data_IF_714019689114
#
_entry.id   IF_714019689114
#
_cell.length_a   1.000
_cell.length_b   1.000
_cell.length_c   1.000
_cell.angle_alpha   90.00
_cell.angle_beta   90.00
_cell.angle_gamma   90.00
#
_symmetry.space_group_name_H-M   'P 1'
#
loop_
_entity.id
_entity.type
_entity.pdbx_description
1 polymer ?
#
# COMPACT_ATOMS: atom_id res chain seq x y z
N UNK A 1 0.50 2.31 16.03
CA UNK A 1 0.46 0.89 14.92
C UNK A 1 -0.54 0.05 15.35
N UNK A 2 -1.66 -0.15 14.91
CA UNK A 2 -2.75 -1.27 15.52
C UNK A 2 -3.26 -1.94 14.11
N UNK A 3 -3.27 -3.35 13.78
CA UNK A 3 -4.21 -3.98 12.84
C UNK A 3 -4.64 -4.86 13.84
N UNK A 4 -6.00 -4.78 12.93
CA UNK A 4 -7.87 -5.34 13.08
C UNK A 4 -7.57 -6.37 12.00
N UNK A 5 -8.15 -7.25 12.34
CA UNK A 5 -8.28 -8.38 10.67
C UNK A 5 -9.24 -9.60 11.60
N UNK A 6 -9.88 -10.23 10.75
CA UNK A 6 -10.74 -11.12 10.84
C UNK A 6 -10.09 -12.64 11.53
N UNK A 7 -10.71 -13.36 11.83
CA UNK A 7 -10.99 -14.85 12.08
C UNK A 7 -10.13 -15.78 11.03
N UNK A 8 -11.08 -15.43 10.23
CA UNK A 8 -11.00 -16.10 8.33
C UNK A 8 -9.82 -15.15 7.56
N UNK A 9 -8.82 -15.12 8.45
CA UNK A 9 -7.53 -14.14 7.73
C UNK A 9 -7.22 -14.53 5.97
N UNK A 10 -7.10 -15.90 5.91
CA UNK A 10 -6.65 -16.49 4.88
C UNK A 10 -7.74 -16.62 3.45
N UNK A 11 -9.11 -16.10 4.21
CA UNK A 11 -9.89 -15.24 2.94
C UNK A 11 -9.65 -13.89 2.33
N UNK A 12 -8.81 -13.43 3.08
CA UNK A 12 -8.22 -11.77 2.07
C UNK A 12 -7.56 -12.35 1.16
N UNK A 13 -6.58 -13.50 1.04
CA UNK A 13 -5.81 -13.04 0.45
C UNK A 13 -6.68 -13.64 -1.41
N UNK A 14 -7.15 -14.90 -0.79
CA UNK A 14 -8.33 -15.56 -2.32
C UNK A 14 -8.96 -13.85 -2.61
N UNK A 15 -9.93 -12.74 -2.05
CA UNK A 15 -10.39 -12.10 -2.36
C UNK A 15 -9.63 -11.15 -3.43
N UNK A 16 -7.91 -10.54 -2.86
CA UNK A 16 -6.93 -9.96 -3.10
C UNK A 16 -6.86 -10.72 -4.40
N UNK A 17 -6.55 -11.69 -4.48
CA UNK A 17 -5.20 -12.33 -5.53
C UNK A 17 -6.11 -13.15 -6.89
N UNK A 18 -7.24 -13.97 -6.06
CA UNK A 18 -8.22 -14.69 -7.14
C UNK A 18 -9.02 -13.95 -7.46
N UNK A 19 -10.20 -13.04 -6.67
CA UNK A 19 -11.19 -12.04 -7.40
C UNK A 19 -11.34 -11.46 -7.77
N UNK A 20 -9.74 -10.58 -7.41
CA UNK A 20 -9.55 -9.60 -7.44
C UNK A 20 -10.03 -8.10 -6.54
N UNK A 21 -11.28 -8.50 -5.44
CA UNK A 21 -11.81 -7.33 -4.89
C UNK A 21 -11.17 -6.99 -3.90
N UNK A 22 -11.75 -6.32 -2.80
CA UNK A 22 -11.42 -5.84 -1.33
C UNK A 22 -12.36 -7.08 -0.78
N UNK A 23 -11.51 -7.29 0.32
CA UNK A 23 -12.71 -8.62 1.20
C UNK A 23 -13.31 -8.55 1.96
N UNK A 24 -14.41 -9.11 2.02
CA UNK A 24 -15.87 -8.52 3.01
C UNK A 24 -15.33 -8.52 4.68
N UNK A 25 -14.61 -8.81 5.34
CA UNK A 25 -13.94 -8.49 6.23
C UNK A 25 -12.45 -8.17 6.18
N UNK A 26 -12.00 -6.95 5.70
CA UNK A 26 -10.94 -6.62 5.37
C UNK A 26 -9.24 -6.51 6.16
N UNK A 27 -8.43 -6.79 6.51
CA UNK A 27 -7.80 -6.32 7.07
C UNK A 27 -7.71 -4.53 7.44
N UNK A 28 -7.84 -4.48 8.49
CA UNK A 28 -7.77 -2.93 8.90
C UNK A 28 -5.60 -2.49 9.65
N UNK A 29 -5.19 -1.50 8.70
CA UNK A 29 -4.60 -1.11 9.95
C UNK A 29 -4.43 0.29 10.00
N UNK A 30 -4.59 0.13 11.24
CA UNK A 30 -4.76 2.08 11.92
C UNK A 30 -3.49 2.93 12.00
N UNK A 31 -3.04 3.78 12.38
CA UNK A 31 -1.67 4.64 12.82
C UNK A 31 -2.32 5.39 13.30
N UNK A 32 -1.91 6.32 14.04
CA UNK A 32 -2.18 7.11 15.10
C UNK A 32 -0.85 8.22 15.29
N UNK A 33 -0.33 8.62 14.10
CA UNK A 33 0.65 9.33 14.31
C UNK A 33 1.11 10.52 14.59
N UNK A 34 0.33 11.40 15.14
CA UNK A 34 0.24 12.34 16.24
C UNK A 34 0.93 12.23 17.35
N UNK A 35 0.42 11.02 18.05
CA UNK A 35 1.07 10.41 19.07
C UNK A 35 2.34 9.90 19.04
N UNK A 36 3.09 9.73 18.01
CA UNK A 36 4.51 9.22 18.45
C UNK A 36 5.66 10.21 18.52
N UNK A 37 4.89 11.70 18.50
CA UNK A 37 5.47 12.93 18.58
C UNK A 37 5.84 13.44 20.03
N UNK A 38 4.34 12.93 20.91
CA UNK A 38 3.73 14.05 22.38
C UNK A 38 3.54 12.99 23.02
N UNK A 39 3.05 11.64 22.91
CA UNK A 39 2.85 10.66 24.12
C UNK A 39 1.22 11.48 24.32
N UNK A 40 0.98 12.47 24.49
CA UNK A 40 -0.33 12.34 24.88
C UNK A 40 -0.74 13.67 23.27
N UNK A 41 -2.40 13.41 23.29
CA UNK A 41 -2.58 14.70 22.05
C UNK A 41 -4.40 14.89 22.84
N UNK A 42 -3.96 16.32 23.15
CA UNK A 42 -5.83 16.97 23.34
C UNK A 42 -6.26 17.29 22.18
N UNK A 43 -7.15 16.62 21.44
CA UNK A 43 -7.82 17.19 20.66
C UNK A 43 -8.43 16.31 19.52
N UNK A 44 -8.46 16.81 18.17
CA UNK A 44 -8.88 15.75 17.16
C UNK A 44 -7.01 15.56 17.00
N UNK A 45 -7.50 13.97 16.50
CA UNK A 45 -6.47 13.29 15.90
C UNK A 45 -6.20 12.53 14.52
N UNK A 46 -5.21 13.06 14.32
CA UNK A 46 -5.00 12.36 12.79
C UNK A 46 -4.76 10.80 12.35
N UNK A 47 -5.73 10.35 11.80
CA UNK A 47 -5.18 9.14 11.58
C UNK A 47 -5.02 8.33 10.34
N UNK A 48 -3.87 7.81 9.57
CA UNK A 48 -3.66 7.04 8.69
C UNK A 48 -4.50 5.90 8.70
N UNK A 49 -5.44 5.25 7.84
CA UNK A 49 -6.36 4.21 7.88
C UNK A 49 -6.01 3.09 6.26
N UNK A 50 -5.25 2.30 6.67
CA UNK A 50 -5.36 1.19 5.22
C UNK A 50 -6.61 0.45 4.86
N UNK A 51 -6.18 -0.11 3.92
CA UNK A 51 -7.17 -1.53 3.99
C UNK A 51 -6.58 -1.95 2.56
N UNK A 52 -6.27 -3.38 2.44
CA UNK A 52 -5.71 -3.88 1.47
C UNK A 52 -6.99 -3.89 0.16
N UNK A 53 -6.52 -3.49 -0.97
CA UNK A 53 -7.04 -3.60 -2.11
C UNK A 53 -6.21 -4.42 -3.26
N UNK A 54 -6.68 -5.00 -4.19
CA UNK A 54 -6.24 -5.47 -5.84
C UNK A 54 -5.73 -3.85 -6.36
N UNK A 55 -4.51 -4.43 -7.64
CA UNK A 55 -3.84 -3.59 -7.79
C UNK A 55 -4.68 -3.26 -9.24
N UNK A 56 -6.03 -3.17 -8.96
CA UNK A 56 -6.66 -3.45 -10.27
C UNK A 56 -6.91 -1.93 -11.32
N UNK A 57 -6.37 -0.76 -10.61
CA UNK A 57 -6.87 0.72 -10.60
C UNK A 57 -6.92 1.27 -12.59
N UNK A 58 -5.92 0.51 -12.84
CA UNK A 58 -5.84 0.70 -14.60
C UNK A 58 -6.70 0.05 -15.30
N UNK A 59 -7.72 -1.01 -14.32
CA UNK A 59 -8.15 -1.99 -14.95
C UNK A 59 -10.00 -1.63 -15.11
N UNK A 60 -10.34 -1.57 -13.99
CA UNK A 60 -11.22 -1.11 -13.09
C UNK A 60 -12.16 0.49 -12.80
N UNK A 61 -13.04 0.93 -13.13
CA UNK A 61 -13.25 2.16 -12.44
C UNK A 61 -13.76 1.51 -11.03
N UNK A 62 -12.79 2.63 -10.03
CA UNK A 62 -13.82 2.62 -8.12
C UNK A 62 -14.51 3.44 -8.47
N UNK A 63 -16.27 2.86 -7.93
CA UNK A 63 -17.07 3.56 -8.17
C UNK A 63 -17.42 4.28 -6.67
N UNK A 64 -18.08 5.53 -6.75
CA UNK A 64 -18.86 6.28 -5.18
C UNK A 64 -18.80 4.92 -4.27
N UNK A 65 -20.07 4.36 -4.54
CA UNK A 65 -20.94 3.38 -4.20
C UNK A 65 -19.77 2.24 -3.81
N UNK A 66 -18.78 1.42 -4.49
CA UNK A 66 -17.83 0.74 -4.20
C UNK A 66 -17.08 1.18 -2.90
N UNK A 67 -16.65 2.84 -2.77
CA UNK A 67 -16.33 2.97 -1.80
C UNK A 67 -16.84 2.93 -0.65
N UNK A 68 -18.20 3.94 -0.63
CA UNK A 68 -18.71 3.61 0.32
C UNK A 68 -19.35 2.29 1.15
N UNK A 69 -18.95 1.16 0.30
CA UNK A 69 -19.24 0.03 0.73
C UNK A 69 -18.00 -0.36 1.38
N UNK A 70 -16.75 -0.26 0.94
CA UNK A 70 -15.62 -0.44 1.66
C UNK A 70 -15.33 0.02 2.85
N UNK A 71 -15.67 1.45 2.97
CA UNK A 71 -15.80 2.09 4.43
C UNK A 71 -16.82 1.43 5.60
N UNK A 72 -18.10 1.05 4.94
CA UNK A 72 -19.01 0.34 5.92
C UNK A 72 -18.51 -0.71 6.24
N UNK A 73 -18.13 -1.68 5.11
CA UNK A 73 -16.90 -2.97 5.92
C UNK A 73 -15.40 -2.33 6.72
N UNK A 74 -15.10 -1.35 6.29
CA UNK A 74 -13.78 -1.37 7.45
C UNK A 74 -14.54 -0.77 8.38
N UNK A 75 -15.89 0.16 8.75
CA UNK A 75 -16.40 0.77 10.35
C UNK A 75 -16.59 -0.25 11.07
N UNK A 76 -17.13 -1.82 10.40
CA UNK A 76 -17.78 -2.76 11.11
C UNK A 76 -16.93 -3.94 11.56
N UNK A 77 -15.77 -4.07 11.14
CA UNK A 77 -14.37 -4.57 11.32
C UNK A 77 -13.81 -3.84 13.10
N UNK A 78 -13.50 -2.55 12.45
CA UNK A 78 -12.93 -1.83 13.60
C UNK A 78 -14.36 -1.65 14.67
N UNK A 79 -15.27 -1.95 14.93
CA UNK A 79 -16.48 -1.65 15.53
C UNK A 79 -16.11 -3.28 16.17
N UNK A 80 -16.52 -4.02 15.89
CA UNK A 80 -16.23 -5.74 16.42
C UNK A 80 -15.12 -6.04 17.14
N UNK A 81 -14.00 -5.17 16.63
CA UNK A 81 -12.71 -5.04 17.65
C UNK A 81 -12.58 -4.11 18.48
N UNK A 82 -13.79 -3.26 19.35
CA UNK A 82 -13.69 -2.18 19.80
C UNK A 82 -13.26 -1.07 19.76
N UNK A 83 -13.09 -0.64 18.61
CA UNK A 83 -12.66 0.65 17.61
C UNK A 83 -14.06 1.46 17.11
N UNK A 84 -14.62 2.56 17.86
CA UNK A 84 -15.71 2.81 16.88
C UNK A 84 -15.25 4.29 16.62
N UNK A 85 -15.35 4.41 15.34
CA UNK A 85 -15.02 5.57 14.56
C UNK A 85 -15.87 5.66 13.36
N UNK A 86 -16.05 6.82 12.56
CA UNK A 86 -16.83 7.33 11.26
C UNK A 86 -15.81 7.85 10.02
N UNK A 87 -15.57 7.36 9.18
CA UNK A 87 -14.68 7.36 8.04
C UNK A 87 -15.47 8.04 7.24
N UNK A 88 -16.85 8.19 7.00
CA UNK A 88 -17.55 8.86 5.99
C UNK A 88 -17.30 10.52 6.41
N UNK A 89 -16.53 11.28 7.55
CA UNK A 89 -16.83 12.23 7.98
C UNK A 89 -16.66 13.56 6.96
N UNK A 90 -16.80 14.58 6.95
CA UNK A 90 -15.78 15.73 6.05
C UNK A 90 -14.50 16.13 6.19
N UNK A 91 -13.90 15.44 7.17
CA UNK A 91 -12.32 15.85 7.40
C UNK A 91 -11.70 14.33 6.95
N UNK A 92 -12.45 13.23 6.67
CA UNK A 92 -12.10 11.99 5.36
C UNK A 92 -11.54 12.21 4.41
N UNK A 93 -10.29 11.72 4.14
CA UNK A 93 -9.31 11.76 2.66
C UNK A 93 -9.31 9.86 2.64
N UNK A 94 -9.86 10.11 1.06
CA UNK A 94 -9.85 8.56 0.48
C UNK A 94 -9.08 8.79 -0.62
N UNK A 95 -8.43 7.75 -0.63
CA UNK A 95 -7.58 7.20 -1.87
C UNK A 95 -7.89 5.78 -2.17
N UNK A 96 -7.85 5.37 -3.72
CA UNK A 96 -7.95 4.41 -4.58
C UNK A 96 -7.08 3.68 -5.25
N UNK A 97 -7.29 2.20 -5.87
CA UNK A 97 -5.84 1.88 -6.45
C UNK A 97 -6.16 2.55 -7.89
N UNK A 98 -7.25 3.57 -8.48
CA UNK A 98 -6.88 4.43 -9.53
C UNK A 98 -6.48 5.50 -9.48
N UNK A 99 -6.64 5.78 -7.80
CA UNK A 99 -6.18 7.13 -7.59
C UNK A 99 -4.40 7.13 -7.58
N UNK A 100 -4.34 5.73 -7.08
CA UNK A 100 -2.50 5.62 -7.05
C UNK A 100 -2.04 5.09 -8.33
N UNK A 101 -2.78 4.41 -9.58
CA UNK A 101 -2.50 4.25 -10.94
C UNK A 101 -2.94 5.57 -11.70
N UNK A 102 -3.16 6.60 -11.64
CA UNK A 102 -3.21 7.85 -12.58
C UNK A 102 -2.29 8.68 -12.10
N UNK A 103 -1.32 8.16 -10.88
CA UNK A 103 -0.25 9.04 -10.27
C UNK A 103 1.11 8.18 -10.64
N UNK A 104 0.85 6.79 -10.66
CA UNK A 104 2.05 5.80 -11.00
C UNK A 104 1.41 4.95 -11.94
N UNK A 105 1.66 5.48 -13.30
CA UNK A 105 1.20 4.53 -14.87
C UNK A 105 1.38 3.48 -15.04
N UNK A 106 0.97 2.24 -15.58
CA UNK A 106 1.41 1.12 -15.57
C UNK A 106 1.82 -0.15 -14.12
N UNK A 107 0.94 0.84 -13.01
CA UNK A 107 1.44 0.43 -11.96
C UNK A 107 0.24 -0.77 -11.40
N UNK A 108 -1.24 -0.37 -11.79
CA UNK A 108 -2.40 -1.03 -11.39
C UNK A 108 -2.51 -0.21 -10.01
N UNK A 109 -2.12 0.87 -9.48
CA UNK A 109 -1.87 1.47 -8.46
C UNK A 109 -1.15 0.50 -7.33
N UNK A 110 -0.08 -0.54 -7.70
CA UNK A 110 0.48 -1.20 -6.82
C UNK A 110 1.65 -0.09 -6.22
N UNK A 111 1.92 -0.02 -4.97
CA UNK A 111 2.57 0.60 -4.15
C UNK A 111 4.12 0.46 -3.88
N UNK A 112 3.97 -1.01 -3.85
CA UNK A 112 5.60 -1.63 -3.86
C UNK A 112 5.87 -2.14 -5.02
N UNK A 113 5.65 -2.00 -6.25
CA UNK A 113 6.22 -2.81 -7.52
C UNK A 113 5.42 -4.27 -7.88
N UNK A 114 6.42 -5.20 -7.91
CA UNK A 114 5.98 -6.70 -8.43
C UNK A 114 5.64 -7.14 -6.97
N UNK A 115 4.70 -8.10 -6.78
CA UNK A 115 4.60 -9.17 -5.88
C UNK A 115 5.79 -10.31 -5.21
N UNK A 116 6.25 -9.97 -4.10
CA UNK A 116 6.72 -10.90 -3.78
C UNK A 116 6.53 -12.47 -3.66
N UNK A 117 5.99 -13.53 -4.55
CA UNK A 117 5.67 -14.53 -3.55
C UNK A 117 6.42 -15.80 -3.70
N UNK A 118 7.38 -16.61 -3.13
CA UNK A 118 8.28 -17.35 -2.73
C UNK A 118 9.43 -17.15 -2.27
N UNK A 119 10.52 -17.90 -1.93
CA UNK A 119 11.30 -18.00 -1.27
C UNK A 119 12.44 -17.17 -1.87
N UNK A 120 12.83 -17.27 -3.60
CA UNK A 120 13.29 -16.08 -4.02
C UNK A 120 13.22 -14.93 -4.39
N UNK A 121 11.59 -14.53 -4.64
CA UNK A 121 10.99 -13.28 -5.24
C UNK A 121 11.42 -12.07 -4.79
N UNK A 122 12.38 -11.98 -3.37
CA UNK A 122 12.71 -10.76 -3.04
C UNK A 122 13.95 -10.32 -3.78
N UNK A 123 14.43 -11.66 -4.40
CA UNK A 123 16.02 -11.48 -5.28
C UNK A 123 15.61 -10.69 -6.64
N UNK A 124 14.29 -11.46 -7.37
CA UNK A 124 13.82 -11.12 -8.13
C UNK A 124 13.58 -9.63 -8.83
N UNK A 125 13.81 -8.96 -7.81
CA UNK A 125 13.50 -7.38 -8.15
C UNK A 125 14.18 -6.77 -9.20
N UNK A 126 13.75 -5.87 -10.39
CA UNK A 126 15.01 -5.18 -11.38
C UNK A 126 16.20 -4.82 -10.04
N UNK A 127 17.42 -5.12 -10.67
CA UNK A 127 18.25 -4.18 -10.16
C UNK A 127 18.42 -2.79 -10.75
N UNK A 128 19.54 -1.79 -10.22
CA UNK A 128 19.33 -0.70 -10.25
C UNK A 128 20.43 -0.56 -11.55
N UNK A 129 21.19 -1.28 -12.34
CA UNK A 129 21.68 -1.28 -13.98
C UNK A 129 21.05 -1.89 -14.46
N UNK A 130 20.42 -1.64 -15.58
CA UNK A 130 19.76 -2.26 -16.26
C UNK A 130 20.84 -3.11 -17.24
N UNK A 131 20.09 -4.23 -18.25
CA UNK A 131 20.56 -4.76 -19.39
C UNK A 131 20.67 -3.50 -20.46
N UNK A 132 19.82 -2.47 -20.74
CA UNK A 132 20.00 -1.63 -21.92
C UNK A 132 21.34 -0.14 -21.09
N UNK A 133 22.16 -0.10 -21.63
CA UNK A 133 23.16 0.54 -21.80
C UNK A 133 22.50 2.23 -21.41
N UNK A 134 23.17 2.57 -20.53
CA UNK A 134 22.51 4.02 -20.07
C UNK A 134 21.23 4.46 -19.29
N UNK A 135 20.41 2.89 -18.97
CA UNK A 135 19.60 3.19 -18.39
C UNK A 135 19.75 2.55 -17.17
N UNK A 136 19.16 3.24 -15.61
CA UNK A 136 19.48 3.09 -14.60
C UNK A 136 18.10 3.04 -13.95
N UNK A 137 17.88 2.46 -13.02
CA UNK A 137 16.66 2.43 -12.21
C UNK A 137 16.60 2.88 -10.95
N UNK A 138 16.01 3.32 -9.80
CA UNK A 138 15.82 3.63 -8.73
C UNK A 138 14.56 3.82 -8.30
N UNK A 139 14.41 3.51 -7.07
CA UNK A 139 13.17 3.42 -5.96
C UNK A 139 12.72 2.29 -5.78
N UNK A 140 11.11 2.72 -4.96
CA UNK A 140 10.66 1.15 -4.42
C UNK A 140 10.19 -0.17 -4.51
N UNK A 141 10.23 -0.38 -6.24
CA UNK A 141 9.92 -1.12 -6.87
C UNK A 141 11.09 -1.87 -6.85
N UNK A 142 12.31 -1.60 -6.98
CA UNK A 142 13.64 -1.71 -7.58
C UNK A 142 14.31 -2.40 -6.19
N UNK A 143 15.48 -3.07 -6.34
CA UNK A 143 16.42 -3.54 -5.66
C UNK A 143 16.65 -3.27 -4.96
N UNK A 144 17.29 -2.50 -3.36
CA UNK A 144 16.80 -4.54 -2.67
C UNK A 144 14.88 -4.34 -2.07
N UNK A 145 14.32 -3.07 -2.21
CA UNK A 145 13.15 -3.18 -2.64
C UNK A 145 12.18 -1.59 -1.51
N UNK A 146 10.97 -1.99 -1.09
CA UNK A 146 10.23 -0.71 -1.08
C UNK A 146 10.46 -0.24 0.56
N UNK A 147 10.29 0.59 1.02
CA UNK A 147 10.07 1.44 1.94
C UNK A 147 11.41 2.71 1.76
N UNK A 148 11.28 4.05 2.76
CA UNK A 148 12.26 5.11 2.47
C UNK A 148 13.47 4.42 2.72
N UNK A 149 14.59 4.17 3.33
CA UNK A 149 15.41 3.64 3.13
C UNK A 149 16.12 2.75 2.05
N UNK A 150 15.56 1.94 1.72
CA UNK A 150 15.32 0.56 0.89
C UNK A 150 15.46 1.41 -0.64
N UNK A 151 14.36 2.23 -0.93
CA UNK A 151 14.42 3.32 -1.98
C UNK A 151 15.44 4.56 -1.85
N UNK A 152 15.55 4.67 -0.85
CA UNK A 152 17.07 6.01 -0.62
C UNK A 152 18.13 4.84 -1.56
N UNK A 153 18.54 3.75 -0.82
CA UNK A 153 19.42 2.55 -1.41
C UNK A 153 19.53 2.49 -2.47
N UNK A 154 18.75 1.95 -2.93
CA UNK A 154 18.43 1.80 -4.86
C UNK A 154 19.21 3.08 -5.49
N UNK A 155 19.07 4.31 -4.99
CA UNK A 155 18.84 5.54 -6.09
C UNK A 155 20.18 5.77 -5.63
N UNK A 156 20.87 5.41 -4.66
CA UNK A 156 22.99 5.60 -4.73
C UNK A 156 23.28 4.47 -5.22
N UNK A 157 22.93 3.30 -5.33
CA UNK A 157 23.15 1.91 -6.24
C UNK A 157 23.19 2.12 -7.74
N UNK A 158 21.87 2.66 -8.20
CA UNK A 158 22.16 3.62 -9.35
C UNK A 158 23.23 4.54 -9.78
N UNK A 159 23.58 5.79 -9.05
CA UNK A 159 24.25 6.71 -8.81
C UNK A 159 25.93 5.88 -9.00
N UNK A 160 25.94 4.92 -8.46
CA UNK A 160 27.22 4.41 -8.06
C UNK A 160 27.66 3.44 -9.12
N UNK A 161 26.64 2.61 -10.21
CA UNK A 161 26.52 2.21 -11.10
C UNK A 161 26.96 2.71 -12.59
N UNK A 162 25.96 4.42 -12.44
CA UNK A 162 26.58 5.26 -13.00
C UNK A 162 27.73 6.33 -13.37
N UNK A 163 28.31 6.33 -12.05
CA UNK A 163 29.39 6.70 -11.89
C UNK A 163 30.86 6.01 -12.01
N UNK A 164 30.60 4.52 -12.34
CA UNK A 164 31.60 3.47 -12.30
C UNK A 164 31.16 3.47 -13.82
N UNK A 165 32.27 4.11 -14.39
CA UNK A 165 32.15 3.93 -15.89
C UNK A 165 33.01 2.70 -16.25
N UNK A 166 32.51 1.82 -17.23
CA UNK A 166 33.34 0.43 -17.11
C UNK A 166 34.18 0.91 -17.93
#
# INVERSE_FOLDING_TARGET
HNVFFDEDYPREFSALFEDKTVAERPTVYVCAQDRLLTGHHEGHERLLVLVNAPATGDLSTWTRQQMSEIVTRTEAVLADCGLKMSLSSATCRMANPQDFASRFPGSGGSLYGQATHGLFSSFMRPNSKTKISGLYLAGGSVHPGPGVPMATLSGRLAAQALLKKD
#
